data_IF_096136313482
#
_entry.id   IF_096136313482
#
_cell.length_a   1.000
_cell.length_b   1.000
_cell.length_c   1.000
_cell.angle_alpha   90.00
_cell.angle_beta   90.00
_cell.angle_gamma   90.00
#
_symmetry.space_group_name_H-M   'P 1'
#
loop_
_entity.id
_entity.type
_entity.pdbx_description
1 polymer ?
#
# COMPACT_ATOMS: atom_id res chain seq x y z
N UNK A 1 -5.15 17.70 -10.60
CA UNK A 1 -4.01 16.50 -9.89
C UNK A 1 -3.05 15.80 -9.98
N UNK A 2 -2.19 15.76 -8.39
CA UNK A 2 -0.79 15.77 -8.44
C UNK A 2 -0.53 14.54 -7.93
N UNK A 3 -0.12 13.40 -8.95
CA UNK A 3 0.28 12.02 -8.14
C UNK A 3 1.91 12.12 -8.62
N UNK A 4 2.41 11.28 -7.45
CA UNK A 4 3.48 11.34 -6.77
C UNK A 4 4.26 9.99 -7.39
N UNK A 5 5.39 9.55 -8.12
CA UNK A 5 5.92 8.50 -8.41
C UNK A 5 6.48 8.44 -7.77
N UNK A 6 6.97 7.16 -6.82
CA UNK A 6 8.13 6.87 -6.22
C UNK A 6 9.30 6.15 -6.96
N UNK A 7 10.26 6.43 -5.66
CA UNK A 7 11.48 6.14 -6.16
C UNK A 7 12.05 4.85 -6.55
N UNK A 8 13.15 4.09 -5.48
CA UNK A 8 13.45 2.43 -5.35
C UNK A 8 12.28 1.73 -5.14
N UNK A 9 12.27 0.73 -5.52
CA UNK A 9 10.90 -0.11 -5.21
C UNK A 9 11.49 -1.62 -4.71
N UNK A 10 10.86 -2.25 -4.30
CA UNK A 10 11.38 -3.68 -3.74
C UNK A 10 10.48 -4.37 -4.16
N UNK A 11 11.25 -5.57 -4.35
CA UNK A 11 10.53 -7.17 -4.73
C UNK A 11 10.75 -7.57 -3.08
N UNK A 12 9.02 -7.82 -2.97
CA UNK A 12 9.59 -8.78 -1.57
C UNK A 12 9.73 -9.72 -1.38
N UNK A 13 10.71 -9.99 -0.31
CA UNK A 13 11.56 -11.61 -0.36
C UNK A 13 10.54 -12.32 0.75
N UNK A 14 10.50 -13.41 0.92
CA UNK A 14 9.80 -14.43 1.74
C UNK A 14 10.49 -14.48 3.15
N UNK A 15 11.82 -13.68 3.40
CA UNK A 15 11.97 -14.00 4.57
C UNK A 15 11.61 -12.27 5.32
N UNK A 16 11.40 -11.38 4.08
CA UNK A 16 10.84 -10.22 5.13
C UNK A 16 9.39 -10.34 5.43
N UNK A 17 8.57 -10.57 4.62
CA UNK A 17 7.12 -10.98 4.53
C UNK A 17 6.93 -11.90 5.84
N UNK A 18 7.91 -12.46 5.72
CA UNK A 18 7.38 -13.77 7.50
C UNK A 18 7.78 -12.89 8.72
N UNK A 19 8.85 -12.30 8.10
CA UNK A 19 9.53 -11.61 9.85
C UNK A 19 7.81 -10.94 10.06
N UNK A 20 7.65 -9.80 9.01
CA UNK A 20 6.70 -8.74 9.38
C UNK A 20 5.52 -9.43 10.14
N UNK A 21 5.18 -10.52 9.43
CA UNK A 21 3.75 -11.49 9.57
C UNK A 21 4.04 -11.99 11.42
N UNK A 22 5.04 -12.10 11.76
CA UNK A 22 5.20 -13.02 12.62
C UNK A 22 5.23 -11.54 13.69
N UNK A 23 5.98 -10.46 13.36
CA UNK A 23 6.32 -9.23 14.51
C UNK A 23 4.65 -8.96 14.90
N UNK A 24 3.85 -8.53 13.63
CA UNK A 24 2.27 -7.87 13.53
C UNK A 24 1.63 -9.66 14.41
N UNK A 25 2.13 -10.49 14.96
CA UNK A 25 1.43 -11.44 15.68
C UNK A 25 0.14 -12.01 14.46
N UNK A 26 0.00 -11.74 13.23
CA UNK A 26 -0.57 -12.47 12.16
C UNK A 26 -0.84 -14.06 12.40
N UNK A 27 -1.71 -14.41 12.86
CA UNK A 27 -2.24 -15.86 12.81
C UNK A 27 -2.80 -16.64 11.82
N UNK A 28 -3.51 -15.80 11.05
CA UNK A 28 -4.33 -16.62 9.80
C UNK A 28 -3.20 -17.36 8.87
N UNK A 29 -3.10 -18.75 8.69
CA UNK A 29 -2.80 -19.50 7.72
C UNK A 29 -1.94 -19.71 6.35
N UNK A 30 -2.85 -18.80 5.73
CA UNK A 30 -2.76 -18.38 4.64
C UNK A 30 -1.61 -17.25 4.37
N UNK A 31 -0.73 -16.92 5.79
CA UNK A 31 0.29 -15.56 4.94
C UNK A 31 1.16 -16.65 5.80
N UNK A 32 1.16 -17.41 6.95
CA UNK A 32 2.88 -17.82 7.49
C UNK A 32 2.69 -19.76 7.28
N UNK A 33 1.74 -20.74 6.96
CA UNK A 33 1.68 -21.74 7.06
C UNK A 33 2.16 -22.37 5.46
N UNK A 34 3.43 -22.94 5.25
CA UNK A 34 3.94 -22.93 3.89
C UNK A 34 3.13 -24.54 4.09
N UNK A 35 3.07 -25.43 4.33
CA UNK A 35 2.28 -26.82 4.43
C UNK A 35 0.86 -27.20 3.93
N UNK A 36 0.38 -25.73 5.04
CA UNK A 36 -1.61 -26.06 4.15
C UNK A 36 -1.29 -24.97 3.05
N UNK A 37 -0.51 -24.04 2.98
CA UNK A 37 -0.65 -23.43 1.58
C UNK A 37 -0.38 -23.76 0.15
N UNK A 38 0.83 -24.82 0.24
CA UNK A 38 0.77 -25.57 -1.17
C UNK A 38 -0.11 -26.26 -1.27
N UNK A 39 -0.91 -26.61 -1.05
CA UNK A 39 -2.07 -27.47 -0.77
C UNK A 39 -3.59 -26.93 -1.08
N UNK A 40 -3.24 -25.28 -1.21
CA UNK A 40 -4.62 -24.45 -1.33
C UNK A 40 -4.56 -23.93 -2.53
N UNK A 41 -5.87 -22.74 -2.52
CA UNK A 41 -5.53 -22.18 -3.85
C UNK A 41 -4.48 -21.72 -4.77
N UNK A 42 -3.46 -21.19 -4.36
CA UNK A 42 -2.38 -20.32 -4.75
C UNK A 42 -1.28 -21.28 -4.67
N UNK A 43 -0.92 -22.53 -3.78
CA UNK A 43 0.24 -23.25 -4.00
C UNK A 43 1.21 -22.65 -3.12
N UNK A 44 0.88 -21.50 -2.77
CA UNK A 44 1.86 -20.74 -1.67
C UNK A 44 1.36 -19.68 -0.76
N UNK A 45 2.14 -18.57 -0.14
CA UNK A 45 1.71 -18.32 1.38
C UNK A 45 1.41 -16.91 0.48
N UNK A 46 0.58 -16.27 0.92
CA UNK A 46 0.22 -14.95 0.48
C UNK A 46 0.81 -14.38 1.37
N UNK A 47 1.40 -12.68 1.03
CA UNK A 47 1.94 -11.59 1.87
C UNK A 47 0.90 -11.39 2.60
N UNK A 48 1.25 -10.69 4.15
CA UNK A 48 0.19 -10.23 4.63
C UNK A 48 0.34 -8.61 4.38
N UNK A 49 -1.74 -8.49 4.37
CA UNK A 49 -2.06 -7.10 3.73
C UNK A 49 -1.43 -6.09 4.27
N UNK A 50 -1.33 -6.06 5.51
CA UNK A 50 -0.31 -4.90 6.31
C UNK A 50 0.89 -4.48 6.52
N UNK A 51 1.55 -5.34 5.67
CA UNK A 51 2.72 -5.46 4.98
C UNK A 51 3.01 -4.98 3.46
N UNK A 52 1.69 -4.91 2.87
CA UNK A 52 1.47 -4.30 1.76
C UNK A 52 0.96 -2.65 1.94
N UNK A 53 -0.08 -2.36 2.57
CA UNK A 53 -0.30 -1.14 3.15
C UNK A 53 1.32 -0.12 3.85
N UNK A 54 2.01 -1.27 4.90
CA UNK A 54 3.22 -0.73 5.19
C UNK A 54 4.53 0.16 4.01
N UNK A 55 4.38 -1.18 2.96
CA UNK A 55 5.44 -0.63 1.60
C UNK A 55 4.87 0.51 1.05
N UNK A 56 3.40 0.38 0.80
CA UNK A 56 2.68 1.47 -0.04
C UNK A 56 2.90 2.70 0.29
N UNK A 57 2.64 3.00 1.82
CA UNK A 57 3.20 4.27 2.62
C UNK A 57 4.44 4.29 2.22
N UNK A 58 5.53 3.43 2.94
CA UNK A 58 6.93 3.47 3.14
C UNK A 58 7.49 4.07 1.41
N UNK A 59 6.72 4.18 0.47
CA UNK A 59 7.28 4.48 -1.12
C UNK A 59 6.33 5.83 -1.13
N UNK A 60 5.51 6.12 -0.97
CA UNK A 60 4.73 7.32 -0.74
C UNK A 60 5.79 8.47 0.18
N UNK A 61 6.35 7.90 0.94
CA UNK A 61 7.92 9.27 1.43
C UNK A 61 8.00 9.63 1.02
N UNK A 62 8.87 10.13 -0.18
CA UNK A 62 9.38 10.89 -1.10
C UNK A 62 8.33 12.41 -1.82
N UNK A 63 7.25 11.80 -1.64
CA UNK A 63 6.16 13.27 -2.17
C UNK A 63 5.21 13.20 -0.75
N UNK A 64 4.99 12.76 -0.10
CA UNK A 64 4.21 12.79 1.73
C UNK A 64 5.36 12.59 3.13
N UNK A 65 6.65 13.32 2.91
CA UNK A 65 7.35 13.30 3.41
C UNK A 65 6.93 14.59 4.81
N UNK A 66 6.51 15.51 4.76
CA UNK A 66 5.42 16.49 5.33
C UNK A 66 3.93 15.81 6.20
N UNK A 67 3.97 14.34 5.68
CA UNK A 67 2.65 13.84 6.24
C UNK A 67 2.42 12.91 7.60
N UNK A 68 2.92 13.38 8.41
CA UNK A 68 3.38 13.27 9.76
C UNK A 68 2.74 12.56 10.81
N UNK A 69 1.07 12.58 10.45
CA UNK A 69 0.19 11.81 10.81
C UNK A 69 -1.20 11.49 10.18
N UNK A 70 -1.37 10.00 10.12
CA UNK A 70 -2.81 9.44 9.73
C UNK A 70 -3.90 9.60 10.65
N UNK A 71 -5.01 10.51 10.22
CA UNK A 71 -5.71 11.27 11.26
C UNK A 71 -6.95 10.23 10.82
N UNK A 72 -7.12 9.63 9.56
CA UNK A 72 -8.09 9.06 9.38
C UNK A 72 -8.35 7.70 8.73
N UNK A 73 -8.69 6.68 8.27
CA UNK A 73 -8.86 5.79 7.04
C UNK A 73 -10.09 5.66 6.66
N UNK A 74 -10.10 5.88 5.36
CA UNK A 74 -12.02 6.36 5.18
C UNK A 74 -12.27 4.76 4.48
N UNK A 75 -10.99 4.15 4.23
CA UNK A 75 -11.39 2.34 3.22
C UNK A 75 -10.47 2.03 2.74
N UNK A 76 -10.32 0.85 2.91
CA UNK A 76 -8.71 0.53 2.32
C UNK A 76 -9.28 -1.23 1.37
N UNK A 77 -8.70 -1.45 0.30
CA UNK A 77 -9.05 -2.58 -0.11
C UNK A 77 -7.81 -3.36 -0.97
N UNK A 78 -7.36 -4.72 -0.72
CA UNK A 78 -6.34 -5.63 -1.61
C UNK A 78 -7.66 -5.66 -2.52
N UNK A 79 -6.77 -5.81 -3.58
CA UNK A 79 -7.73 -5.90 -5.01
C UNK A 79 -7.03 -7.05 -6.00
N UNK A 80 -5.81 -6.80 -5.52
CA UNK A 80 -5.11 -8.59 -6.01
C UNK A 80 -4.11 -9.18 -4.64
N UNK A 81 -4.05 -10.16 -4.89
CA UNK A 81 -2.99 -10.93 -4.24
C UNK A 81 -1.35 -10.61 -4.77
N UNK A 82 -0.89 -10.61 -3.49
CA UNK A 82 0.89 -10.46 -3.60
C UNK A 82 1.25 -11.60 -3.23
N UNK A 83 2.44 -12.36 -3.30
CA UNK A 83 3.42 -13.60 -3.48
C UNK A 83 5.04 -12.53 -3.14
N UNK A 84 5.62 -13.29 -2.47
CA UNK A 84 6.93 -13.46 -2.79
C UNK A 84 7.37 -13.31 -3.80
N UNK A 85 8.53 -12.66 -4.39
CA UNK A 85 9.16 -12.22 -5.71
C UNK A 85 8.21 -11.32 -6.37
N UNK A 86 7.36 -10.70 -6.32
CA UNK A 86 6.87 -9.47 -6.79
C UNK A 86 7.57 -8.30 -6.46
N UNK A 87 7.36 -7.15 -7.11
CA UNK A 87 8.16 -5.98 -6.87
C UNK A 87 6.10 -5.26 -6.81
N UNK A 88 7.04 -4.43 -5.89
CA UNK A 88 6.00 -3.39 -5.18
C UNK A 88 6.17 -1.80 -5.72
N UNK A 89 5.17 -1.33 -6.77
CA UNK A 89 5.37 0.10 -6.71
C UNK A 89 4.23 1.06 -6.44
N UNK A 90 4.20 2.26 -6.14
CA UNK A 90 3.16 2.69 -5.37
C UNK A 90 2.73 4.25 -5.89
N UNK A 91 1.63 4.73 -5.71
CA UNK A 91 1.19 5.89 -6.36
C UNK A 91 0.35 6.39 -5.21
N UNK A 92 0.45 7.98 -4.77
CA UNK A 92 -0.57 8.73 -4.02
C UNK A 92 -1.20 10.09 -4.91
N UNK A 93 -2.56 9.80 -5.31
CA UNK A 93 -3.09 11.04 -5.65
C UNK A 93 -3.67 11.78 -4.60
N UNK A 94 -3.84 13.20 -4.61
CA UNK A 94 -4.65 14.10 -3.80
C UNK A 94 -5.63 14.52 -3.47
N UNK A 95 -7.13 13.76 -3.25
CA UNK A 95 -8.04 13.63 -3.56
C UNK A 95 -9.09 14.86 -3.05
N UNK A 96 -8.56 15.10 -1.91
CA UNK A 96 -9.29 16.52 -0.90
C UNK A 96 -8.27 17.61 -0.05
N UNK A 97 -8.42 18.61 0.27
CA UNK A 97 -7.67 19.45 1.13
C UNK A 97 -8.44 20.11 2.59
N UNK A 98 -8.25 19.88 3.05
CA UNK A 98 -9.12 20.64 4.56
C UNK A 98 -8.10 21.35 5.79
N UNK A 99 -8.64 22.57 6.09
CA UNK A 99 -8.27 23.42 7.44
C UNK A 99 -8.98 22.56 8.57
N UNK A 100 -7.84 22.81 9.91
CA UNK A 100 -7.99 22.29 10.91
C UNK A 100 -9.35 23.23 11.55
N UNK A 101 -10.33 23.43 12.30
CA UNK A 101 -10.45 24.10 13.08
C UNK A 101 -9.78 25.06 14.09
N UNK A 102 -9.48 26.16 14.35
CA UNK A 102 -8.70 26.56 15.25
C UNK A 102 -7.05 26.43 14.83
N UNK A 103 -6.71 25.85 14.12
CA UNK A 103 -5.31 25.56 13.65
C UNK A 103 -5.15 26.20 12.25
N UNK A 104 -3.80 27.16 12.61
CA UNK A 104 -3.66 27.87 10.85
C UNK A 104 -2.13 27.42 10.65
N UNK A 105 -1.66 26.09 11.38
CA UNK A 105 -0.18 25.51 11.55
C UNK A 105 -0.24 23.98 10.93
N UNK A 106 -1.75 23.73 10.70
CA UNK A 106 -1.47 22.02 10.26
C UNK A 106 -3.25 21.85 9.30
N UNK A 107 -2.81 21.65 8.30
CA UNK A 107 -4.17 20.75 7.73
C UNK A 107 -4.09 19.31 6.97
N UNK A 108 -5.22 19.09 6.44
CA UNK A 108 -5.40 17.86 5.86
C UNK A 108 -5.04 17.38 4.76
N UNK A 109 -4.62 16.28 4.02
CA UNK A 109 -5.35 16.21 2.90
C UNK A 109 -5.55 14.57 2.52
N UNK A 110 -6.39 14.53 1.68
CA UNK A 110 -7.01 13.42 1.74
C UNK A 110 -6.50 12.41 0.45
N UNK A 111 -6.10 11.70 0.71
CA UNK A 111 -5.21 10.79 -0.12
C UNK A 111 -5.29 9.38 -0.63
N UNK A 112 -5.97 9.13 -1.87
CA UNK A 112 -5.73 7.70 -2.46
C UNK A 112 -4.25 7.26 -2.86
N UNK A 113 -4.08 6.40 -2.09
CA UNK A 113 -2.56 5.35 -2.54
C UNK A 113 -2.95 4.41 -3.02
N UNK A 114 -2.28 3.92 -4.52
CA UNK A 114 -2.50 2.82 -5.31
C UNK A 114 -1.08 1.68 -5.06
N UNK A 115 -0.98 0.63 -4.69
CA UNK A 115 -0.32 -0.24 -5.11
C UNK A 115 -0.09 -1.38 -6.32
N UNK A 116 0.80 -1.23 -7.16
CA UNK A 116 0.85 -2.45 -8.22
C UNK A 116 2.04 -3.00 -7.74
N UNK A 117 1.79 -4.61 -8.31
CA UNK A 117 2.46 -5.23 -8.61
C UNK A 117 3.66 -5.49 -10.14
N UNK A 118 4.88 -5.23 -10.27
CA UNK A 118 5.39 -5.95 -11.71
C UNK A 118 4.92 -4.64 -12.65
N UNK A 119 4.41 -3.35 -12.01
CA UNK A 119 3.86 -2.22 -13.02
C UNK A 119 4.77 -0.89 -12.47
N UNK A 120 5.51 -1.10 -13.49
CA UNK A 120 6.36 0.66 -13.01
C UNK A 120 5.32 2.18 -12.80
N UNK A 121 5.94 2.77 -12.25
CA UNK A 121 5.41 4.31 -12.39
C UNK A 121 5.61 4.53 -13.75
N UNK A 122 4.57 4.71 -14.66
CA UNK A 122 4.28 5.48 -15.99
C UNK A 122 2.88 6.31 -15.81
N UNK A 123 2.03 6.23 -15.58
CA UNK A 123 0.72 6.76 -15.21
C UNK A 123 0.15 6.25 -14.01
N UNK A 124 -0.72 7.05 -13.25
CA UNK A 124 -1.70 6.48 -12.19
C UNK A 124 -2.04 5.33 -12.75
N UNK A 125 -1.88 4.53 -11.92
CA UNK A 125 -2.93 3.02 -12.37
C UNK A 125 -4.45 3.45 -11.58
N UNK A 126 -5.29 3.04 -12.07
CA UNK A 126 -6.89 2.64 -11.47
C UNK A 126 -6.84 0.75 -11.53
N UNK A 127 -8.09 0.26 -10.70
CA UNK A 127 -8.14 -0.57 -10.82
C UNK A 127 -8.92 -1.32 -11.97
N UNK A 128 -9.97 -0.56 -12.60
CA UNK A 128 -10.61 -0.66 -13.63
C UNK A 128 -9.14 -0.75 -15.17
N UNK A 129 -7.81 0.06 -15.32
CA UNK A 129 -7.30 0.16 -16.44
C UNK A 129 -6.14 -0.86 -16.21
N UNK A 130 -6.14 -1.73 -14.83
CA UNK A 130 -5.13 -2.70 -14.35
C UNK A 130 -5.28 -3.87 -15.67
N UNK A 131 -4.26 -4.14 -16.17
CA UNK A 131 -4.25 -5.59 -17.21
C UNK A 131 -4.66 -6.98 -16.17
N UNK A 132 -4.99 -7.61 -17.48
CA UNK A 132 -5.42 -9.01 -16.78
C UNK A 132 -4.19 -9.67 -16.64
N UNK A 133 -3.92 -10.52 -15.94
CA UNK A 133 -4.11 -10.27 -14.21
C UNK A 133 -4.09 -9.08 -13.45
N UNK A 134 -5.08 -8.56 -12.80
CA UNK A 134 -4.89 -7.67 -11.91
C UNK A 134 -3.84 -6.88 -11.52
N UNK A 135 -2.74 -6.34 -11.79
CA UNK A 135 -1.61 -5.54 -11.12
C UNK A 135 -1.83 -4.76 -10.13
N UNK A 136 -3.15 -3.85 -9.94
CA UNK A 136 -3.17 -3.34 -8.53
C UNK A 136 -3.45 -4.18 -7.10
N UNK A 137 -2.67 -4.11 -6.53
CA UNK A 137 -2.74 -5.03 -5.63
C UNK A 137 -3.83 -4.64 -4.26
N UNK A 138 -3.37 -2.92 -4.08
CA UNK A 138 -3.93 -1.91 -2.78
C UNK A 138 -4.56 -0.67 -3.59
N UNK A 139 -5.38 -0.48 -2.93
CA UNK A 139 -6.08 0.71 -3.20
C UNK A 139 -5.93 1.32 -1.54
N UNK A 140 -6.03 2.30 -0.63
CA UNK A 140 -6.09 2.98 0.49
C UNK A 140 -6.22 4.31 0.31
N UNK A 141 -7.59 5.02 1.01
CA UNK A 141 -8.38 6.40 0.85
C UNK A 141 -7.97 6.41 2.46
N UNK A 142 -7.44 7.90 2.46
CA UNK A 142 -7.28 8.12 4.20
C UNK A 142 -6.38 9.36 3.92
N UNK A 143 -7.08 10.57 5.15
CA UNK A 143 -6.24 11.51 5.19
C UNK A 143 -4.92 11.91 6.61
N UNK A 144 -4.30 12.13 6.17
CA UNK A 144 -2.93 12.58 6.75
C UNK A 144 -2.86 14.39 7.22
N UNK A 145 -2.31 13.95 8.36
CA UNK A 145 -2.01 15.84 8.61
C UNK A 145 -0.95 16.00 8.06
N UNK A 146 -0.71 17.81 7.74
CA UNK A 146 0.93 18.45 6.97
C UNK A 146 0.91 19.81 7.48
N UNK A 147 1.72 20.04 7.88
CA UNK A 147 2.11 21.50 7.89
C UNK A 147 2.05 22.03 6.75
N UNK A 148 0.99 23.55 7.68
CA UNK A 148 1.37 24.54 6.59
C UNK A 148 2.08 25.77 6.47
#
# INVERSE_FOLDING_TARGET
LWWIPVGTTPTVEEAEHQLATRLYQNTAKVHFNQFSESQGRFGRRLIYGGHVISLARALSFNGLANAFHIAAINGGRHVAPLFAGGTVYAWSEILDKAGLPGRGDVGALRIMTRATRDLPCAAYPTAAASPEPPRVILELDYWALIPI
#
